data_IF_646788540061
#
_entry.id   IF_646788540061
#
_cell.length_a   1.000
_cell.length_b   1.000
_cell.length_c   1.000
_cell.angle_alpha   90.00
_cell.angle_beta   90.00
_cell.angle_gamma   90.00
#
_symmetry.space_group_name_H-M   'P 1'
#
loop_
_entity.id
_entity.type
_entity.pdbx_description
1 polymer ?
#
# COMPACT_ATOMS: atom_id res chain seq x y z
N UNK A 1 -13.32 0.97 14.63
CA UNK A 1 -12.34 2.00 14.50
C UNK A 1 -11.20 2.33 15.55
N UNK A 2 -11.81 2.11 16.82
CA UNK A 2 -10.88 1.71 17.62
C UNK A 2 -9.77 0.94 18.12
N UNK A 3 -9.92 -0.48 17.48
CA UNK A 3 -9.03 -0.91 17.94
C UNK A 3 -8.18 -1.28 16.51
N UNK A 4 -8.63 -0.72 15.28
CA UNK A 4 -7.59 -0.39 14.24
C UNK A 4 -6.67 0.87 14.74
N UNK A 5 -6.80 1.40 15.10
CA UNK A 5 -6.17 2.57 15.43
C UNK A 5 -4.98 2.37 16.52
N UNK A 6 -5.61 1.62 18.13
CA UNK A 6 -4.79 1.14 18.56
C UNK A 6 -3.69 -0.04 18.46
N UNK A 7 -4.17 -1.24 17.01
CA UNK A 7 -3.04 -2.18 16.63
C UNK A 7 -2.11 -1.24 15.41
N UNK A 8 -2.73 -0.69 15.53
CA UNK A 8 -1.32 0.57 13.97
C UNK A 8 -0.59 1.71 15.20
N UNK A 9 -0.89 2.19 16.24
CA UNK A 9 0.12 2.91 17.33
C UNK A 9 0.60 1.37 17.88
N UNK A 10 0.28 0.25 18.40
CA UNK A 10 1.00 -0.49 19.40
C UNK A 10 1.94 -1.15 17.97
N UNK A 11 1.43 -1.39 16.91
CA UNK A 11 2.34 -2.05 15.59
C UNK A 11 3.76 -0.93 16.03
N UNK A 12 3.63 0.70 15.41
CA UNK A 12 4.79 1.10 15.66
C UNK A 12 5.51 1.66 16.86
N UNK A 13 4.94 1.24 17.74
CA UNK A 13 5.25 1.35 19.29
C UNK A 13 6.20 0.24 19.36
N UNK A 14 6.12 -1.17 18.90
CA UNK A 14 6.74 -2.49 18.75
C UNK A 14 8.05 -2.07 17.68
N UNK A 15 8.02 -2.06 17.01
CA UNK A 15 8.92 -1.58 15.88
C UNK A 15 9.91 -0.41 16.21
N UNK A 16 9.58 1.15 17.26
CA UNK A 16 10.79 1.98 17.24
C UNK A 16 10.77 1.73 18.59
N UNK A 17 10.68 0.91 19.37
CA UNK A 17 10.89 1.02 21.02
C UNK A 17 11.22 -0.30 21.67
N UNK A 18 10.62 -1.29 21.41
CA UNK A 18 10.74 -2.34 22.11
C UNK A 18 11.45 -3.25 20.96
N UNK A 19 11.32 -3.57 19.88
CA UNK A 19 12.01 -4.01 18.36
C UNK A 19 13.51 -3.55 17.89
N UNK A 20 14.02 -2.37 18.51
CA UNK A 20 14.58 -1.43 17.93
C UNK A 20 15.81 -2.19 17.50
N UNK A 21 16.31 -3.25 18.28
CA UNK A 21 17.47 -4.16 18.12
C UNK A 21 17.82 -5.05 17.11
N UNK A 22 16.95 -5.29 16.67
CA UNK A 22 16.30 -6.16 15.45
C UNK A 22 16.03 -5.09 13.86
N UNK A 23 15.82 -3.69 14.49
CA UNK A 23 15.52 -2.98 13.54
C UNK A 23 17.17 -2.77 12.50
N UNK A 24 17.11 -3.16 11.17
CA UNK A 24 18.21 -3.19 10.37
C UNK A 24 17.75 -1.86 9.58
N UNK A 25 18.57 -0.62 9.83
CA UNK A 25 18.66 0.83 9.07
C UNK A 25 19.05 0.71 7.78
N UNK A 26 20.08 -0.22 8.08
CA UNK A 26 20.79 -0.44 6.44
C UNK A 26 19.86 -1.14 5.18
N UNK A 27 18.54 -1.68 5.35
CA UNK A 27 17.82 -2.12 4.83
C UNK A 27 16.66 -0.90 4.33
N UNK A 28 16.42 -0.28 4.86
CA UNK A 28 14.90 0.28 5.01
C UNK A 28 15.85 1.94 4.41
N UNK A 29 16.28 1.67 3.20
CA UNK A 29 17.02 2.75 2.44
C UNK A 29 15.65 3.91 1.42
N UNK A 30 14.17 3.05 1.53
CA UNK A 30 13.07 3.67 0.88
C UNK A 30 12.72 5.15 1.91
N UNK A 31 12.78 6.66 0.61
CA UNK A 31 12.66 7.71 1.65
C UNK A 31 11.35 8.14 1.20
N UNK A 32 10.21 7.78 2.50
CA UNK A 32 9.09 8.23 2.60
C UNK A 32 8.62 8.96 2.14
N UNK A 33 9.64 10.73 2.30
CA UNK A 33 9.37 11.60 1.75
C UNK A 33 8.99 11.70 0.49
N UNK A 34 9.28 10.71 -0.60
CA UNK A 34 8.80 10.50 -2.50
C UNK A 34 7.48 10.07 -2.15
N UNK A 35 6.98 9.37 -1.38
CA UNK A 35 5.60 9.39 -0.57
C UNK A 35 5.19 10.38 -0.64
N UNK A 36 5.03 10.89 0.73
CA UNK A 36 4.58 11.79 1.36
C UNK A 36 4.26 13.13 0.16
N UNK A 37 5.27 13.45 -0.32
CA UNK A 37 5.47 14.69 -0.65
C UNK A 37 4.50 14.83 -2.05
N UNK A 38 4.86 13.65 -3.09
CA UNK A 38 3.23 13.85 -4.08
C UNK A 38 2.36 13.12 -3.70
N UNK A 39 2.10 12.81 -2.62
CA UNK A 39 0.34 12.31 -2.09
C UNK A 39 0.08 13.98 -1.87
N UNK A 40 0.87 14.44 -1.12
CA UNK A 40 0.17 15.76 -0.80
C UNK A 40 0.04 16.84 -1.30
N UNK A 41 1.46 17.28 -2.26
CA UNK A 41 0.84 17.98 -3.48
C UNK A 41 -0.67 17.40 -4.56
N UNK A 42 -0.76 16.52 -4.39
CA UNK A 42 -2.13 15.92 -5.61
C UNK A 42 -3.23 15.85 -4.59
N UNK A 43 -3.34 16.06 -3.25
CA UNK A 43 -4.68 16.54 -2.50
C UNK A 43 -4.53 17.61 -2.06
N UNK A 44 -3.59 18.74 -2.28
CA UNK A 44 -3.88 19.92 -2.80
C UNK A 44 -4.40 20.50 -3.99
N UNK A 45 -4.27 19.76 -5.33
CA UNK A 45 -3.75 19.68 -6.82
C UNK A 45 -5.38 19.89 -7.06
N UNK A 46 -5.96 18.63 -6.51
CA UNK A 46 -6.68 17.25 -6.80
C UNK A 46 -8.29 17.14 -5.33
N UNK A 47 -8.60 17.93 -5.33
CA UNK A 47 -9.67 18.04 -3.94
C UNK A 47 -10.90 18.29 -4.63
N UNK A 48 -12.23 17.59 -4.12
CA UNK A 48 -13.18 17.81 -3.72
C UNK A 48 -13.63 18.99 -3.66
N UNK A 49 -12.90 19.61 -2.30
CA UNK A 49 -13.72 21.03 -1.94
C UNK A 49 -12.35 21.19 -1.01
N UNK A 50 -11.92 22.67 -0.78
CA UNK A 50 -10.62 22.97 0.06
C UNK A 50 -11.28 23.36 1.22
N UNK A 51 -11.51 22.63 2.12
CA UNK A 51 -11.84 22.48 3.54
C UNK A 51 -10.76 21.69 3.46
N UNK A 52 -10.11 21.72 5.40
CA UNK A 52 -9.29 21.13 5.68
C UNK A 52 -9.11 19.92 5.69
N UNK A 53 -10.63 19.55 6.25
CA UNK A 53 -10.89 18.22 6.39
C UNK A 53 -11.11 17.46 5.30
N UNK A 54 -11.53 17.66 3.75
CA UNK A 54 -11.64 17.39 2.76
C UNK A 54 -10.33 17.08 1.93
N UNK A 55 -9.21 17.66 2.38
CA UNK A 55 -7.77 17.93 1.93
C UNK A 55 -7.18 16.86 2.65
N UNK A 56 -7.37 16.81 3.69
CA UNK A 56 -7.02 15.83 4.40
C UNK A 56 -7.23 13.94 4.40
N UNK A 57 -8.88 14.13 4.25
CA UNK A 57 -9.26 12.79 3.44
C UNK A 57 -8.54 12.11 2.37
N UNK A 58 -8.77 13.94 1.48
CA UNK A 58 -8.01 13.20 -0.03
C UNK A 58 -6.62 12.67 0.90
N UNK A 59 -5.56 13.55 0.82
CA UNK A 59 -4.43 12.96 1.53
C UNK A 59 -4.31 11.97 1.52
N UNK A 60 -4.89 11.31 2.62
CA UNK A 60 -5.05 9.47 2.99
C UNK A 60 -6.00 8.83 2.19
N UNK A 61 -6.61 8.97 1.11
CA UNK A 61 -6.42 8.32 0.30
C UNK A 61 -5.59 8.32 -0.88
N UNK A 62 -5.00 9.50 -1.35
CA UNK A 62 -3.41 8.95 -2.03
C UNK A 62 -2.41 8.56 -1.20
N UNK A 63 -2.60 8.72 -0.07
CA UNK A 63 -1.08 8.30 0.65
C UNK A 63 -1.19 6.24 1.04
N UNK A 64 -2.27 5.96 1.30
CA UNK A 64 -3.09 4.82 1.42
C UNK A 64 -2.95 4.03 -0.15
N UNK A 65 -2.65 4.69 -1.13
CA UNK A 65 -2.69 3.93 -2.44
C UNK A 65 -0.95 3.11 -2.39
N UNK A 66 -0.03 4.26 -1.88
CA UNK A 66 1.29 4.57 -2.33
C UNK A 66 1.95 3.50 -1.45
N UNK A 67 1.41 3.89 0.42
CA UNK A 67 2.00 3.18 1.13
C UNK A 67 2.53 2.09 1.39
N UNK A 68 1.90 0.84 0.50
CA UNK A 68 2.53 -0.40 0.64
C UNK A 68 3.86 -0.54 -0.10
N UNK A 69 4.41 0.73 -0.92
CA UNK A 69 5.63 0.50 -1.65
C UNK A 69 7.07 0.23 -0.89
N UNK A 70 7.02 0.33 0.17
CA UNK A 70 8.15 -0.05 1.07
C UNK A 70 7.92 -0.81 1.36
N UNK A 71 7.16 -1.47 1.49
CA UNK A 71 6.91 -3.02 2.32
C UNK A 71 7.41 -3.86 0.98
N UNK A 72 6.45 -3.39 -0.34
CA UNK A 72 7.43 -4.27 -1.59
C UNK A 72 8.53 -4.04 -1.92
N UNK A 73 9.11 -3.01 -1.51
CA UNK A 73 10.74 -3.00 -1.68
C UNK A 73 11.24 -3.41 -1.26
N UNK A 74 11.12 -3.67 -0.19
CA UNK A 74 11.94 -4.58 0.94
C UNK A 74 11.57 -5.88 0.32
N UNK A 75 10.56 -6.99 0.61
CA UNK A 75 10.30 -8.11 -0.10
C UNK A 75 11.63 -8.47 -1.56
N UNK A 76 11.54 -7.20 -2.84
CA UNK A 76 11.47 -7.65 -3.77
C UNK A 76 13.31 -7.09 -3.69
N UNK A 77 13.76 -6.71 -2.52
CA UNK A 77 15.07 -6.78 -2.48
C UNK A 77 15.91 -7.73 -1.73
N UNK A 78 14.88 -8.45 -0.47
CA UNK A 78 15.54 -9.62 0.30
C UNK A 78 15.34 -10.66 -0.68
N UNK A 79 14.47 -10.48 -1.65
CA UNK A 79 14.42 -11.88 -2.87
C UNK A 79 13.83 -13.28 -2.21
N UNK A 80 14.13 -13.44 -0.93
CA UNK A 80 12.99 -14.33 -0.24
C UNK A 80 11.50 -13.53 -0.06
N UNK A 81 10.83 -13.95 -0.60
CA UNK A 81 9.15 -13.73 -0.33
C UNK A 81 8.57 -14.65 0.66
N UNK A 82 8.88 -15.00 1.90
CA UNK A 82 8.44 -15.75 2.81
C UNK A 82 6.65 -16.64 2.14
N UNK A 83 6.77 -17.43 2.60
CA UNK A 83 5.02 -17.90 1.70
C UNK A 83 4.53 -17.04 2.61
N UNK A 84 4.42 -17.06 3.89
CA UNK A 84 3.29 -16.41 5.22
C UNK A 84 3.15 -14.72 4.17
N UNK A 85 4.27 -13.92 4.17
CA UNK A 85 4.44 -12.68 4.01
C UNK A 85 3.57 -12.58 1.99
N UNK A 86 3.38 -13.43 1.53
CA UNK A 86 2.50 -13.80 0.35
C UNK A 86 1.60 -14.02 0.23
N UNK A 87 0.87 -14.88 1.03
CA UNK A 87 -0.49 -15.15 1.79
C UNK A 87 -0.74 -14.00 2.15
N UNK A 88 -0.47 -13.50 3.18
CA UNK A 88 -1.16 -11.61 3.73
C UNK A 88 -1.19 -11.01 2.72
N UNK A 89 0.13 -10.67 1.70
CA UNK A 89 -0.52 -9.92 0.72
C UNK A 89 -1.64 -10.31 -0.45
N UNK A 90 -1.57 -11.78 -0.42
CA UNK A 90 -2.88 -12.08 -1.38
C UNK A 90 -4.37 -11.87 -0.94
N UNK A 91 -4.22 -12.29 0.87
CA UNK A 91 -5.27 -11.87 1.19
C UNK A 91 -6.01 -10.24 1.21
N UNK A 92 -4.46 -10.06 1.43
CA UNK A 92 -4.66 -8.00 1.59
C UNK A 92 -5.43 -7.56 0.14
N UNK A 93 -4.97 -7.64 -0.99
CA UNK A 93 -5.18 -7.71 -2.12
C UNK A 93 -6.66 -8.12 -3.01
N UNK A 94 -6.67 -9.45 -2.93
CA UNK A 94 -8.48 -9.84 -2.30
C UNK A 94 -9.11 -8.76 -2.14
N UNK A 95 -9.17 -8.42 -0.67
CA UNK A 95 -9.80 -7.37 0.37
C UNK A 95 -10.20 -6.49 -0.82
N UNK A 96 -8.66 -5.78 -0.94
CA UNK A 96 -8.84 -4.68 -2.03
C UNK A 96 -10.18 -4.63 -3.29
N UNK A 97 -9.48 -6.14 -4.03
CA UNK A 97 -10.70 -6.64 -5.49
C UNK A 97 -12.24 -6.28 -4.89
N UNK A 98 -12.44 -6.81 -3.72
CA UNK A 98 -13.70 -7.17 -3.31
C UNK A 98 -14.19 -5.31 -3.03
N UNK A 99 -13.54 -4.73 -2.85
CA UNK A 99 -13.70 -2.84 -2.50
C UNK A 99 -14.30 -2.38 -3.67
N UNK A 100 -13.43 -2.90 -4.94
CA UNK A 100 -13.51 -2.27 -6.20
C UNK A 100 -15.23 -2.74 -6.89
N UNK A 101 -15.28 -3.77 -6.62
CA UNK A 101 -16.59 -4.63 -7.35
C UNK A 101 -17.85 -3.98 -6.03
N UNK A 102 -17.81 -3.81 -4.36
CA UNK A 102 -18.51 -2.66 -4.25
C UNK A 102 -18.50 -1.66 -4.50
N UNK A 103 -17.83 -0.67 -4.88
CA UNK A 103 -17.86 0.25 -5.64
C UNK A 103 -18.96 0.44 -6.93
N UNK A 104 -18.23 -0.57 -8.01
CA UNK A 104 -19.29 -1.14 -8.80
C UNK A 104 -21.07 -0.88 -8.41
N UNK A 105 -20.80 -1.73 -7.57
CA UNK A 105 -22.04 -2.23 -6.95
C UNK A 105 -22.94 -0.74 -6.43
N UNK A 106 -22.10 -0.07 -5.46
CA UNK A 106 -22.93 1.12 -5.07
C UNK A 106 -23.01 2.70 -6.02
N UNK A 107 -22.39 2.59 -7.32
CA UNK A 107 -22.10 3.22 -8.52
C UNK A 107 -23.90 2.97 -9.10
N UNK A 108 -23.86 0.93 -9.49
CA UNK A 108 -25.32 1.43 -9.99
C UNK A 108 -26.45 1.41 -9.17
N UNK A 109 -26.17 1.40 -7.51
CA UNK A 109 -27.30 1.14 -6.77
C UNK A 109 -27.96 2.92 -6.29
N UNK A 110 -26.43 3.19 -5.43
CA UNK A 110 -26.66 4.34 -4.70
C UNK A 110 -26.29 5.83 -5.88
N UNK A 111 -26.28 5.40 -6.62
CA UNK A 111 -25.42 6.93 -7.92
C UNK A 111 -24.55 7.53 -7.25
N UNK A 112 -23.53 6.62 -5.97
CA UNK A 112 -22.83 7.97 -5.50
C UNK A 112 -21.19 7.16 -6.26
N UNK A 113 -20.74 7.95 -6.80
CA UNK A 113 -19.72 8.22 -7.73
C UNK A 113 -18.62 9.17 -6.83
N UNK A 114 -17.45 8.49 -5.84
CA UNK A 114 -16.09 9.50 -5.72
C UNK A 114 -14.93 9.06 -6.75
N UNK A 115 -14.81 10.05 -7.82
CA UNK A 115 -13.84 9.76 -9.31
C UNK A 115 -12.13 9.67 -8.17
N UNK A 116 -12.17 10.31 -6.91
CA UNK A 116 -11.02 10.37 -6.00
C UNK A 116 -10.34 9.25 -5.63
N UNK A 117 -11.62 8.45 -4.96
CA UNK A 117 -11.26 7.26 -4.51
C UNK A 117 -10.91 5.97 -5.59
N UNK A 118 -11.63 6.19 -6.65
CA UNK A 118 -11.87 4.96 -7.81
C UNK A 118 -10.64 5.26 -8.36
N UNK A 119 -10.22 6.39 -8.94
CA UNK A 119 -8.71 6.51 -9.22
C UNK A 119 -7.57 5.87 -8.47
N UNK A 120 -7.86 6.41 -7.24
CA UNK A 120 -7.02 6.17 -6.06
C UNK A 120 -6.29 4.27 -6.38
N UNK A 121 -7.87 3.95 -6.08
CA UNK A 121 -8.22 2.27 -5.55
C UNK A 121 -7.63 1.87 -6.55
N UNK A 122 -7.64 2.67 -8.27
CA UNK A 122 -7.08 2.11 -9.41
C UNK A 122 -5.72 1.70 -9.30
N UNK A 123 -5.05 2.72 -9.25
CA UNK A 123 -3.93 3.06 -8.77
C UNK A 123 -2.93 2.08 -7.66
N UNK A 124 -3.63 1.53 -6.84
CA UNK A 124 -3.70 0.66 -6.20
C UNK A 124 -3.49 -0.59 -6.00
N UNK A 125 -4.69 -1.05 -6.91
CA UNK A 125 -4.93 -2.51 -7.49
C UNK A 125 -3.83 -2.40 -8.49
N UNK A 126 -3.24 -1.57 -9.33
CA UNK A 126 -2.14 -1.53 -10.57
C UNK A 126 -1.16 -2.00 -9.71
N UNK A 127 -0.68 -1.47 -8.64
CA UNK A 127 0.29 -1.58 -7.74
C UNK A 127 0.39 -2.89 -7.22
N UNK A 128 -0.37 -3.73 -6.60
CA UNK A 128 -0.93 -4.98 -6.16
C UNK A 128 -0.48 -6.41 -7.59
N UNK A 129 -1.44 -5.86 -8.67
CA UNK A 129 -1.25 -6.60 -10.09
C UNK A 129 0.49 -6.81 -9.75
N UNK A 130 1.30 -5.63 -10.27
CA UNK A 130 2.50 -6.04 -10.77
C UNK A 130 3.42 -6.59 -9.54
N UNK A 131 3.04 -6.82 -8.44
CA UNK A 131 3.34 -7.22 -7.44
C UNK A 131 2.87 -8.85 -7.52
N UNK A 132 1.70 -8.87 -8.08
CA UNK A 132 1.16 -10.10 -8.10
C UNK A 132 2.18 -10.89 -9.65
N UNK A 133 2.36 -10.15 -10.84
CA UNK A 133 2.99 -10.81 -11.42
C UNK A 133 4.31 -10.77 -11.04
N UNK A 134 5.56 -10.01 -10.40
CA UNK A 134 6.66 -10.44 -10.12
C UNK A 134 6.51 -11.94 -8.66
N UNK A 135 5.33 -11.78 -8.33
CA UNK A 135 5.30 -13.38 -7.54
C UNK A 135 5.57 -14.55 -8.14
N UNK A 136 4.22 -14.41 -8.62
CA UNK A 136 4.05 -15.15 -9.81
C UNK A 136 5.13 -15.98 -10.51
N UNK A 137 6.17 -14.46 -11.77
CA UNK A 137 7.04 -14.66 -11.95
C UNK A 137 8.43 -15.59 -11.34
N UNK A 138 8.87 -14.77 -10.03
CA UNK A 138 9.66 -15.53 -9.68
C UNK A 138 9.85 -16.47 -8.32
N UNK A 139 8.29 -16.80 -8.21
CA UNK A 139 8.44 -17.95 -7.68
C UNK A 139 7.99 -19.15 -8.55
N UNK A 140 7.17 -19.21 -9.38
CA UNK A 140 6.77 -20.21 -10.44
C UNK A 140 8.04 -20.59 -11.47
N UNK A 141 8.99 -19.66 -11.55
CA UNK A 141 10.49 -20.23 -12.19
C UNK A 141 11.55 -20.26 -11.36
N UNK A 142 11.40 -20.35 -9.85
CA UNK A 142 12.41 -21.54 -8.89
C UNK A 142 13.38 -21.32 -9.37
N UNK A 143 13.98 -19.99 -9.86
CA UNK A 143 15.46 -19.68 -10.47
C UNK A 143 15.66 -19.04 -9.20
N UNK A 144 17.08 -19.31 -8.56
CA UNK A 144 18.06 -18.76 -8.00
C UNK A 144 18.12 -17.72 -8.74
N UNK A 145 18.09 -16.71 -8.05
CA UNK A 145 19.23 -15.34 -8.11
C UNK A 145 20.76 -15.26 -8.48
N UNK A 146 20.99 -15.40 -9.99
CA UNK A 146 22.57 -15.40 -9.97
C UNK A 146 22.52 -13.73 -10.88
N UNK A 147 22.51 -12.66 -10.28
CA UNK A 147 23.40 -11.95 -11.21
C UNK A 147 24.55 -12.04 -11.84
N UNK A 148 24.34 -11.54 -13.56
CA UNK A 148 25.56 -11.38 -13.61
C UNK A 148 26.15 -10.61 -13.62
N UNK A 149 27.87 -10.30 -13.64
CA UNK A 149 28.84 -9.28 -13.08
C UNK A 149 28.52 -8.58 -14.01
#
# INVERSE_FOLDING_TARGET
>A
MVIFILATYATVYLMYFKFKATYDRNHDTFRIEFLLVPSAVMSLIITHEYTIMEVLWTFSIYLEAVAILPQLFLLSKTGEAETITSHYLFALGSYRALYILNWIYRYYVEEFFDPIAVVAGCVQTILYADFFYLYVTRVLKGKKIQLPA
#
